data_IF_136613953296
#
_entry.id   IF_136613953296
#
_cell.length_a   1.000
_cell.length_b   1.000
_cell.length_c   1.000
_cell.angle_alpha   90.00
_cell.angle_beta   90.00
_cell.angle_gamma   90.00
#
_symmetry.space_group_name_H-M   'P 1'
#
loop_
_entity.id
_entity.type
_entity.pdbx_description
1 polymer ?
#
# COMPACT_ATOMS: atom_id res chain seq x y z
N UNK A 1 24.37 -60.87 -12.23
CA UNK A 1 25.40 -60.16 -11.49
C UNK A 1 24.04 -58.35 -12.30
N UNK A 2 23.69 -57.81 -11.15
CA UNK A 2 23.77 -56.99 -9.36
C UNK A 2 22.49 -56.78 -9.80
N UNK A 3 21.81 -57.05 -8.29
CA UNK A 3 21.35 -56.46 -6.88
C UNK A 3 21.81 -54.84 -6.74
N UNK A 4 20.87 -53.99 -6.79
CA UNK A 4 19.98 -53.46 -5.68
C UNK A 4 20.34 -52.31 -4.80
N UNK A 5 20.00 -51.34 -4.66
CA UNK A 5 19.73 -50.83 -3.45
C UNK A 5 20.93 -49.52 -3.71
N UNK A 6 19.76 -48.42 -3.25
CA UNK A 6 19.43 -46.89 -2.86
C UNK A 6 20.27 -46.73 -1.25
N UNK A 7 21.09 -45.98 -1.25
CA UNK A 7 21.45 -45.08 -0.49
C UNK A 7 22.26 -44.39 0.18
N UNK A 8 22.47 -42.68 0.45
CA UNK A 8 23.42 -41.88 0.69
C UNK A 8 24.16 -41.35 -0.13
N UNK A 9 24.09 -39.96 -0.89
CA UNK A 9 24.21 -38.76 0.51
C UNK A 9 25.81 -38.29 1.19
N UNK A 10 25.46 -36.69 0.78
CA UNK A 10 26.81 -36.10 1.08
C UNK A 10 28.33 -35.99 0.76
N UNK A 11 28.75 -35.48 -0.06
CA UNK A 11 29.70 -34.47 0.43
C UNK A 11 30.50 -33.24 -0.76
N UNK A 12 30.43 -32.43 -0.44
CA UNK A 12 31.14 -31.16 -1.72
C UNK A 12 30.52 -30.91 -2.69
N UNK A 13 30.00 -29.78 -2.65
CA UNK A 13 30.89 -28.73 -3.80
C UNK A 13 29.22 -27.65 -4.31
N UNK A 14 28.32 -28.12 -4.09
CA UNK A 14 27.38 -26.97 -4.16
C UNK A 14 27.27 -25.87 -3.21
N UNK A 15 28.17 -24.37 -3.80
CA UNK A 15 28.48 -23.80 -3.51
C UNK A 15 28.24 -22.58 -4.34
N UNK A 16 27.27 -22.22 -5.17
CA UNK A 16 27.35 -21.16 -5.90
C UNK A 16 26.11 -20.90 -5.47
N UNK A 17 26.70 -19.51 -4.90
CA UNK A 17 25.20 -18.86 -4.25
C UNK A 17 24.91 -17.85 -5.70
N UNK A 18 23.76 -18.34 -6.00
CA UNK A 18 22.91 -17.42 -6.62
C UNK A 18 22.21 -16.69 -5.92
N UNK A 19 22.60 -15.73 -5.21
CA UNK A 19 22.38 -14.49 -4.49
C UNK A 19 22.59 -12.89 -5.57
N UNK A 20 21.45 -13.26 -6.68
CA UNK A 20 20.83 -12.05 -7.47
C UNK A 20 20.11 -12.10 -7.98
N UNK A 21 19.49 -10.94 -7.27
CA UNK A 21 17.56 -10.69 -7.60
C UNK A 21 17.48 -10.53 -9.39
N UNK A 22 17.25 -11.43 -9.65
CA UNK A 22 16.55 -11.51 -11.15
C UNK A 22 16.28 -10.29 -11.43
N UNK A 23 17.03 -9.40 -12.40
CA UNK A 23 16.94 -8.21 -12.73
C UNK A 23 15.76 -8.41 -13.34
N UNK A 24 14.49 -8.11 -13.24
CA UNK A 24 13.40 -7.82 -13.94
C UNK A 24 13.26 -6.28 -15.07
N UNK A 25 13.18 -6.71 -16.13
CA UNK A 25 13.56 -5.69 -16.83
C UNK A 25 12.31 -4.66 -16.64
N UNK A 26 13.07 -2.87 -17.09
CA UNK A 26 12.25 -1.83 -17.03
C UNK A 26 10.94 -2.01 -17.54
N UNK A 27 10.53 -2.74 -18.26
CA UNK A 27 9.48 -3.35 -19.16
C UNK A 27 8.47 -3.41 -18.41
N UNK A 28 8.52 -5.03 -17.54
CA UNK A 28 7.89 -5.89 -16.98
C UNK A 28 7.61 -4.62 -15.77
N UNK A 29 8.80 -3.90 -15.07
CA UNK A 29 8.16 -2.86 -13.94
C UNK A 29 6.94 -1.73 -14.46
N UNK A 30 7.56 -1.58 -15.88
CA UNK A 30 6.26 -0.28 -15.89
C UNK A 30 4.96 -1.18 -16.08
N UNK A 31 5.01 -2.23 -16.58
CA UNK A 31 3.49 -3.02 -16.34
C UNK A 31 2.76 -2.96 -15.00
N UNK A 32 3.68 -3.18 -14.04
CA UNK A 32 3.60 -3.37 -12.57
C UNK A 32 3.33 -1.73 -12.24
N UNK A 33 4.14 -0.93 -12.32
CA UNK A 33 4.20 0.17 -11.50
C UNK A 33 3.19 1.18 -12.28
N UNK A 34 2.88 1.30 -13.20
CA UNK A 34 1.95 2.26 -13.87
C UNK A 34 0.52 2.09 -13.48
N UNK A 35 0.00 1.05 -13.63
CA UNK A 35 -1.05 0.64 -13.09
C UNK A 35 -1.59 1.16 -11.42
N UNK A 36 -0.33 0.89 -10.66
CA UNK A 36 -0.20 0.96 -9.45
C UNK A 36 -0.27 2.82 -8.91
N UNK A 37 0.55 3.47 -9.96
CA UNK A 37 0.52 4.87 -9.87
C UNK A 37 -0.76 5.73 -10.36
N UNK A 38 -1.58 5.08 -11.73
CA UNK A 38 -2.94 5.44 -11.59
C UNK A 38 -3.40 5.00 -10.87
N UNK A 39 -4.08 3.68 -10.68
CA UNK A 39 -5.40 3.52 -10.23
C UNK A 39 -4.99 3.57 -8.67
N UNK A 40 -3.91 3.41 -7.77
CA UNK A 40 -3.39 3.97 -6.97
C UNK A 40 -3.87 5.38 -6.17
N UNK A 41 -3.34 6.34 -7.31
CA UNK A 41 -3.61 7.85 -6.86
C UNK A 41 -5.35 8.36 -7.42
N UNK A 42 -6.09 7.44 -8.11
CA UNK A 42 -7.24 8.27 -8.60
C UNK A 42 -8.72 7.97 -7.88
N UNK A 43 -7.93 7.01 -7.01
CA UNK A 43 -9.04 6.40 -5.38
C UNK A 43 -8.96 8.00 -4.55
N UNK A 44 -7.78 8.37 -3.80
CA UNK A 44 -7.43 9.59 -3.32
C UNK A 44 -7.72 10.70 -4.41
N UNK A 45 -7.74 11.09 -5.44
CA UNK A 45 -7.97 12.29 -6.07
C UNK A 45 -9.43 12.30 -6.32
N UNK A 46 -10.23 11.22 -6.63
CA UNK A 46 -11.58 11.18 -6.71
C UNK A 46 -12.24 11.77 -4.98
N UNK A 47 -11.77 11.30 -4.13
CA UNK A 47 -12.13 11.65 -2.47
C UNK A 47 -11.80 13.37 -2.26
N UNK A 48 -10.79 13.72 -3.30
CA UNK A 48 -10.86 15.50 -2.82
C UNK A 48 -9.76 15.49 -2.03
N UNK A 49 -8.86 14.55 -2.01
CA UNK A 49 -7.25 14.78 -0.83
C UNK A 49 -6.04 15.21 -1.83
N UNK A 50 -5.51 15.95 -1.44
CA UNK A 50 -4.48 16.88 -1.78
C UNK A 50 -3.31 15.69 -2.03
N UNK A 51 -2.33 15.79 -3.13
CA UNK A 51 -1.58 14.72 -3.88
C UNK A 51 -0.35 14.41 -2.91
N UNK A 52 0.07 15.28 -1.88
CA UNK A 52 1.02 15.01 -1.00
C UNK A 52 0.37 14.39 0.41
N UNK A 53 -1.19 14.19 0.54
CA UNK A 53 -1.53 12.88 1.62
C UNK A 53 -1.88 11.94 0.81
N UNK A 54 -1.96 11.76 -0.43
CA UNK A 54 -2.13 10.55 -1.47
C UNK A 54 -0.96 9.38 -1.73
N UNK A 55 0.24 10.46 -1.74
CA UNK A 55 1.59 9.95 -2.04
C UNK A 55 2.26 9.26 -0.56
N UNK A 56 1.52 9.54 0.46
CA UNK A 56 1.74 9.69 1.94
C UNK A 56 1.39 8.34 2.20
N UNK A 57 -0.22 8.14 1.59
CA UNK A 57 -0.82 6.88 2.00
C UNK A 57 -0.69 5.74 1.43
N UNK A 58 -0.07 6.45 0.15
CA UNK A 58 -0.07 5.18 -0.85
C UNK A 58 1.26 4.53 -0.50
N UNK A 59 2.22 5.19 0.42
CA UNK A 59 3.56 4.48 0.89
C UNK A 59 4.77 4.88 -0.02
N UNK A 60 4.58 6.12 -1.08
CA UNK A 60 5.42 6.50 -1.98
C UNK A 60 6.89 7.19 -1.22
N UNK A 61 7.80 6.85 -1.99
CA UNK A 61 8.81 7.68 -1.48
C UNK A 61 8.95 8.49 -2.06
N UNK A 62 9.57 9.67 -1.54
CA UNK A 62 9.53 11.13 -2.06
C UNK A 62 10.83 11.50 -2.91
N UNK A 63 10.62 11.35 -4.49
CA UNK A 63 11.11 11.09 -5.64
C UNK A 63 11.37 10.17 -6.52
N UNK A 64 10.84 9.05 -5.43
CA UNK A 64 10.82 7.54 -6.27
C UNK A 64 10.54 8.15 -8.11
N UNK A 65 10.90 6.95 -8.57
CA UNK A 65 9.82 6.52 -10.05
C UNK A 65 8.41 6.62 -9.96
N UNK A 66 8.05 5.48 -9.08
CA UNK A 66 6.19 5.66 -8.45
C UNK A 66 5.44 6.93 -8.40
N UNK A 67 6.69 7.57 -7.57
CA UNK A 67 5.93 8.66 -6.64
C UNK A 67 6.03 10.37 -7.92
N UNK A 68 6.89 10.02 -9.01
CA UNK A 68 6.95 10.66 -9.94
C UNK A 68 6.10 10.33 -10.84
N UNK A 69 5.39 9.23 -11.25
CA UNK A 69 4.34 8.42 -11.90
C UNK A 69 3.01 9.20 -11.50
N UNK A 70 3.30 9.08 -10.00
CA UNK A 70 1.76 9.12 -9.16
C UNK A 70 1.66 10.53 -9.30
N UNK A 71 2.60 11.66 -9.05
CA UNK A 71 2.65 13.05 -9.23
C UNK A 71 1.68 13.30 -10.86
N UNK A 72 2.31 12.83 -11.76
CA UNK A 72 2.07 13.21 -13.00
C UNK A 72 0.69 12.85 -13.19
N UNK A 73 -0.33 11.39 -12.60
CA UNK A 73 -1.33 11.09 -13.12
C UNK A 73 -2.18 12.27 -11.87
N UNK A 74 -1.80 12.37 -11.20
CA UNK A 74 -2.65 13.25 -10.31
C UNK A 74 -2.34 14.92 -11.13
N UNK A 75 -1.91 15.43 -11.20
CA UNK A 75 -1.70 16.45 -11.90
C UNK A 75 -2.36 16.35 -13.47
N UNK A 76 -2.88 15.45 -13.94
CA UNK A 76 -3.12 15.24 -15.29
C UNK A 76 -4.94 14.94 -14.73
N UNK A 77 -5.28 14.42 -14.03
CA UNK A 77 -6.70 14.18 -13.46
C UNK A 77 -7.37 15.69 -12.69
N UNK A 78 -6.28 16.44 -12.24
CA UNK A 78 -6.50 18.02 -12.03
C UNK A 78 -6.90 18.47 -13.44
N UNK A 79 -6.15 18.05 -14.69
CA UNK A 79 -7.14 19.14 -15.87
C UNK A 79 -7.91 18.19 -16.33
N UNK A 80 -8.75 17.59 -15.64
CA UNK A 80 -9.59 16.83 -15.92
C UNK A 80 -9.19 15.85 -17.52
N UNK A 81 -8.10 15.10 -17.26
CA UNK A 81 -7.79 14.31 -18.22
C UNK A 81 -8.21 13.13 -18.30
N UNK A 82 -8.62 12.28 -19.19
CA UNK A 82 -9.56 11.01 -18.85
C UNK A 82 -8.40 9.99 -19.09
N UNK A 83 -8.86 9.25 -17.94
CA UNK A 83 -7.88 7.66 -17.52
C UNK A 83 -7.34 7.50 -18.68
N UNK A 84 -7.80 6.41 -19.50
CA UNK A 84 -6.91 6.45 -20.52
C UNK A 84 -5.57 7.21 -21.26
N UNK A 85 -6.20 8.40 -21.37
CA UNK A 85 -4.87 9.16 -21.71
C UNK A 85 -4.15 9.63 -20.58
N UNK A 86 -4.15 9.46 -19.31
CA UNK A 86 -3.48 9.72 -18.01
C UNK A 86 -2.96 8.37 -18.07
N UNK A 87 -3.39 7.21 -18.35
CA UNK A 87 -3.04 5.80 -18.56
C UNK A 87 -1.47 6.00 -19.28
N UNK A 88 -1.64 6.34 -20.67
CA UNK A 88 -0.97 6.66 -21.67
C UNK A 88 0.54 7.63 -21.48
N UNK A 89 0.40 8.91 -21.04
CA UNK A 89 0.99 9.63 -20.56
C UNK A 89 2.00 9.22 -19.31
N UNK A 90 1.55 8.52 -18.28
CA UNK A 90 2.06 7.89 -17.62
C UNK A 90 3.01 6.59 -17.98
N UNK A 91 2.96 5.72 -18.89
CA UNK A 91 3.42 5.02 -19.56
C UNK A 91 4.92 5.37 -20.01
N UNK A 92 4.45 6.51 -20.80
CA UNK A 92 5.53 6.91 -21.82
C UNK A 92 6.33 7.75 -20.82
N UNK A 93 6.01 7.99 -19.45
CA UNK A 93 6.79 8.24 -18.71
C UNK A 93 7.92 7.67 -17.96
N UNK A 94 6.95 6.14 -17.40
CA UNK A 94 7.65 5.09 -17.34
C UNK A 94 8.88 4.28 -18.00
N UNK A 95 8.34 4.35 -19.31
CA UNK A 95 9.69 3.87 -20.40
C UNK A 95 10.79 4.70 -20.38
N UNK A 96 10.51 6.28 -19.65
CA UNK A 96 12.02 6.98 -19.58
C UNK A 96 13.09 6.40 -18.53
N UNK A 97 12.79 6.09 -17.75
CA UNK A 97 13.18 5.15 -16.29
C UNK A 97 14.30 4.20 -16.93
N UNK A 98 15.21 4.23 -16.29
CA UNK A 98 16.13 2.54 -15.93
C UNK A 98 15.63 1.94 -15.20
N UNK A 99 16.16 0.11 -15.58
CA UNK A 99 15.28 -0.89 -14.66
C UNK A 99 15.68 -0.43 -13.14
N UNK A 100 17.10 -0.07 -12.66
CA UNK A 100 17.67 0.71 -11.49
C UNK A 100 17.02 1.83 -10.85
N UNK A 101 16.33 2.72 -11.58
CA UNK A 101 15.89 3.80 -11.09
C UNK A 101 14.40 2.91 -10.65
N UNK A 102 13.50 2.29 -11.62
CA UNK A 102 12.40 1.92 -11.35
C UNK A 102 12.50 0.48 -10.07
N UNK A 103 13.52 -0.29 -9.91
CA UNK A 103 13.83 -1.11 -8.40
C UNK A 103 14.01 -0.35 -7.32
N UNK A 104 14.73 0.77 -7.88
CA UNK A 104 15.21 1.36 -5.69
C UNK A 104 14.22 1.32 -4.50
N UNK A 105 13.11 1.71 -5.34
CA UNK A 105 11.72 1.70 -4.28
C UNK A 105 11.85 0.00 -3.65
N UNK A 106 10.83 -0.73 -4.80
CA UNK A 106 11.06 -1.87 -4.71
C UNK A 106 12.27 -2.48 -3.19
N UNK A 107 14.02 -2.02 -3.60
CA UNK A 107 14.91 -2.59 -3.09
C UNK A 107 14.56 -1.94 -1.50
N UNK A 108 14.55 -0.11 -1.21
CA UNK A 108 14.66 0.34 -0.08
C UNK A 108 13.62 0.12 0.99
N UNK A 109 12.02 -0.54 0.55
CA UNK A 109 11.30 -1.47 1.34
C UNK A 109 11.56 -2.62 1.59
N UNK A 110 12.79 -3.54 1.07
CA UNK A 110 12.83 -4.72 1.27
C UNK A 110 14.36 -4.38 2.34
N UNK A 111 15.29 -3.47 1.97
CA UNK A 111 15.95 -3.17 3.22
C UNK A 111 15.93 -2.36 5.05
N UNK A 112 14.35 -2.09 4.60
CA UNK A 112 13.86 -0.82 5.72
C UNK A 112 12.81 -2.42 6.47
N UNK A 113 12.88 -3.57 5.96
CA UNK A 113 12.11 -4.32 6.65
C UNK A 113 9.95 -3.74 6.36
N UNK A 114 10.46 -2.34 5.75
CA UNK A 114 8.53 -1.91 5.49
C UNK A 114 8.43 -2.18 4.45
N UNK A 115 7.91 -4.09 4.11
CA UNK A 115 7.39 -4.26 3.21
C UNK A 115 6.51 -3.50 2.45
N UNK A 116 6.06 -3.29 1.40
CA UNK A 116 5.14 -2.25 0.13
C UNK A 116 3.77 -2.54 0.84
N UNK A 117 3.54 -3.78 1.43
CA UNK A 117 2.21 -4.60 1.91
C UNK A 117 1.77 -3.90 2.90
N UNK A 118 3.44 -3.46 4.55
CA UNK A 118 2.78 -2.98 5.62
C UNK A 118 2.63 -1.38 5.25
N UNK A 119 3.22 -0.81 3.91
CA UNK A 119 2.45 1.16 3.61
C UNK A 119 1.39 0.95 3.13
N UNK A 120 0.72 0.03 2.29
CA UNK A 120 -0.83 -0.06 2.07
C UNK A 120 -1.66 -0.62 2.59
N UNK A 121 -1.29 -1.32 3.57
CA UNK A 121 -1.99 -1.80 4.75
C UNK A 121 -2.83 -0.68 5.75
N UNK A 122 -1.58 -0.23 6.19
CA UNK A 122 -2.09 0.91 6.60
C UNK A 122 -2.65 2.45 5.98
N UNK A 123 -2.29 2.72 4.52
CA UNK A 123 -3.52 3.39 3.56
C UNK A 123 -4.63 2.88 3.34
N UNK A 124 -4.75 2.05 3.15
CA UNK A 124 -6.50 0.74 2.62
C UNK A 124 -6.96 0.85 4.27
N UNK A 125 -6.64 0.71 5.07
CA UNK A 125 -7.17 0.57 6.26
C UNK A 125 -8.15 1.88 6.81
N UNK A 126 -6.68 2.60 6.18
CA UNK A 126 -7.14 4.63 7.21
C UNK A 126 -8.28 4.66 6.41
N UNK A 127 -8.03 4.75 4.82
CA UNK A 127 -9.88 4.83 3.87
C UNK A 127 -10.60 4.41 4.00
N UNK A 128 -10.67 3.12 4.60
CA UNK A 128 -11.96 2.19 4.58
C UNK A 128 -12.61 3.03 6.44
N UNK A 129 -11.51 3.24 7.16
CA UNK A 129 -12.47 3.41 8.83
C UNK A 129 -12.55 5.42 7.91
N UNK A 130 -12.45 5.69 7.48
CA UNK A 130 -12.70 7.56 7.12
C UNK A 130 -14.25 7.44 6.20
N UNK A 131 -14.28 6.24 5.64
CA UNK A 131 -15.07 6.05 4.60
C UNK A 131 -16.14 5.73 5.34
N UNK A 132 -16.05 4.62 5.84
CA UNK A 132 -17.46 3.98 7.28
C UNK A 132 -18.01 4.84 7.85
N UNK A 133 -17.14 6.35 8.15
CA UNK A 133 -18.50 7.64 8.77
C UNK A 133 -19.42 7.59 7.65
N UNK A 134 -19.38 7.87 6.65
CA UNK A 134 -20.60 7.93 5.85
C UNK A 134 -21.62 6.69 5.73
N UNK A 135 -21.10 5.96 5.86
CA UNK A 135 -22.06 4.70 6.27
C UNK A 135 -22.94 4.31 7.71
N UNK A 136 -22.66 5.57 8.58
CA UNK A 136 -23.44 5.53 9.60
C UNK A 136 -24.58 6.76 9.76
N UNK A 137 -23.87 8.21 8.43
CA UNK A 137 -24.90 9.10 8.09
C UNK A 137 -26.50 8.80 8.83
N UNK A 138 -26.74 9.64 9.65
CA UNK A 138 -28.32 9.64 9.97
C UNK A 138 -28.44 8.27 11.44
N UNK A 139 -27.27 7.58 11.54
CA UNK A 139 -27.58 6.47 12.57
C UNK A 139 -26.99 7.54 13.94
N UNK A 140 -26.99 6.79 14.93
CA UNK A 140 -25.94 7.42 16.53
C UNK A 140 -24.31 6.63 16.19
N UNK A 141 -23.79 7.87 16.02
CA UNK A 141 -22.11 7.34 16.08
C UNK A 141 -21.77 6.90 16.97
N UNK A 142 -22.01 5.50 17.93
CA UNK A 142 -21.30 4.79 19.09
C UNK A 142 -19.88 4.08 18.30
N UNK A 143 -19.05 3.83 19.29
CA UNK A 143 -17.79 2.66 18.70
C UNK A 143 -18.35 1.55 18.48
N UNK A 144 -19.55 0.93 18.89
CA UNK A 144 -19.85 -0.62 18.53
C UNK A 144 -20.05 -0.59 17.54
N UNK A 145 -21.11 0.71 16.83
CA UNK A 145 -21.83 0.56 15.91
C UNK A 145 -20.56 0.64 14.28
N UNK A 146 -19.64 1.40 14.98
CA UNK A 146 -18.43 1.82 13.68
C UNK A 146 -17.45 0.87 13.77
N UNK A 147 -17.33 0.10 14.77
CA UNK A 147 -16.66 -1.00 14.24
C UNK A 147 -17.57 -2.64 13.79
N UNK A 148 -18.54 -2.42 14.14
CA UNK A 148 -19.81 -3.14 13.20
C UNK A 148 -19.74 -3.33 11.81
N UNK A 149 -19.75 -1.65 11.63
CA UNK A 149 -19.32 -1.56 10.12
C UNK A 149 -18.22 -1.98 8.98
N UNK A 150 -17.26 -2.00 10.14
CA UNK A 150 -15.74 -2.23 9.79
C UNK A 150 -15.55 -3.54 9.67
N UNK A 151 -15.79 -4.17 10.66
CA UNK A 151 -15.34 -5.70 11.20
C UNK A 151 -16.34 -6.98 11.64
N UNK A 152 -17.74 -5.86 11.58
CA UNK A 152 -18.48 -6.97 12.17
C UNK A 152 -18.34 -7.52 13.69
N UNK A 153 -18.49 -8.79 13.61
CA UNK A 153 -18.45 -9.30 14.84
C UNK A 153 -17.18 -10.26 15.30
N UNK A 154 -15.99 -9.77 14.12
CA UNK A 154 -14.81 -10.66 14.10
C UNK A 154 -13.75 -10.03 14.91
N UNK A 155 -12.87 -11.00 15.20
CA UNK A 155 -12.00 -10.09 16.05
C UNK A 155 -10.65 -9.87 15.45
N UNK A 156 -10.52 -8.49 14.78
CA UNK A 156 -9.40 -8.10 14.22
C UNK A 156 -8.79 -6.89 15.06
N UNK A 157 -7.38 -7.34 15.97
CA UNK A 157 -7.46 -6.51 16.76
C UNK A 157 -6.34 -5.11 16.52
N UNK A 158 -5.54 -5.70 15.60
CA UNK A 158 -4.77 -4.23 14.79
C UNK A 158 -6.15 -3.66 14.27
N UNK A 159 -6.84 -3.98 13.35
CA UNK A 159 -7.88 -3.42 12.66
C UNK A 159 -8.92 -2.51 13.88
N UNK A 160 -9.08 -3.22 15.09
CA UNK A 160 -9.65 -2.45 15.82
C UNK A 160 -8.70 -1.09 16.90
N UNK A 161 -7.64 -0.97 16.95
CA UNK A 161 -6.99 -0.17 17.43
C UNK A 161 -7.38 1.14 16.02
N UNK A 162 -7.10 0.61 14.89
CA UNK A 162 -7.22 2.34 14.15
C UNK A 162 -8.46 2.37 14.09
N UNK A 163 -9.58 1.93 14.00
CA UNK A 163 -11.10 2.12 14.03
C UNK A 163 -10.59 2.99 15.63
N UNK A 164 -10.59 2.71 16.47
CA UNK A 164 -11.23 3.19 17.91
C UNK A 164 -9.96 4.23 17.90
N UNK A 165 -8.65 5.02 16.90
CA UNK A 165 -8.13 5.85 17.18
C UNK A 165 -9.02 7.30 16.22
N UNK A 166 -9.21 6.81 14.84
CA UNK A 166 -10.41 7.41 13.90
C UNK A 166 -11.56 7.57 15.00
N UNK A 167 -12.17 7.14 15.45
CA UNK A 167 -13.40 7.13 16.15
C UNK A 167 -13.27 8.45 16.96
N UNK A 168 -12.33 8.10 17.75
CA UNK A 168 -11.70 9.14 19.03
C UNK A 168 -11.21 10.79 18.43
N UNK A 169 -10.93 10.54 17.24
CA UNK A 169 -10.63 11.49 16.20
C UNK A 169 -11.81 12.44 16.25
N UNK A 170 -12.92 11.97 15.20
CA UNK A 170 -14.31 11.76 15.03
C UNK A 170 -14.90 12.52 16.07
N UNK A 171 -15.14 12.30 17.26
CA UNK A 171 -15.99 12.46 18.69
C UNK A 171 -14.50 13.92 19.20
N UNK A 172 -13.93 14.13 18.59
CA UNK A 172 -13.08 15.58 18.78
C UNK A 172 -13.50 16.82 18.18
N UNK A 173 -14.32 16.16 16.74
CA UNK A 173 -14.62 17.29 15.68
C UNK A 173 -13.30 17.56 15.01
N UNK A 174 -12.56 16.22 14.40
CA UNK A 174 -11.84 16.61 13.91
C UNK A 174 -12.37 16.07 12.32
N UNK A 175 -11.83 16.81 11.43
CA UNK A 175 -12.68 16.69 9.73
C UNK A 175 -12.16 15.51 9.56
N UNK A 176 -12.82 14.72 8.36
CA UNK A 176 -12.46 13.19 8.13
C UNK A 176 -11.26 13.44 6.90
N UNK A 177 -10.12 14.82 6.64
CA UNK A 177 -9.34 15.00 6.02
C UNK A 177 -8.07 14.63 7.18
N UNK A 178 -8.27 15.28 8.22
CA UNK A 178 -7.25 15.31 9.27
C UNK A 178 -7.17 14.00 10.35
N UNK A 179 -8.49 13.49 9.81
CA UNK A 179 -8.71 12.13 10.80
C UNK A 179 -7.76 10.70 9.86
N UNK A 180 -7.55 11.06 8.58
CA UNK A 180 -7.28 10.14 7.72
C UNK A 180 -5.58 10.34 8.15
N UNK A 181 -5.22 11.91 7.88
CA UNK A 181 -3.46 12.05 8.16
C UNK A 181 -3.14 11.37 9.40
N UNK A 182 -3.75 12.08 10.12
CA UNK A 182 -3.57 11.46 11.69
C UNK A 182 -3.61 10.09 11.97
N UNK A 183 -4.54 9.46 11.84
CA UNK A 183 -4.83 7.91 11.63
C UNK A 183 -3.42 7.09 10.82
N UNK A 184 -3.33 7.41 9.69
CA UNK A 184 -2.11 7.23 8.88
C UNK A 184 -1.33 7.77 9.78
N UNK A 185 -0.82 8.15 9.96
CA UNK A 185 0.34 8.81 10.92
C UNK A 185 0.41 7.57 12.01
N UNK A 186 -0.10 7.47 12.91
CA UNK A 186 -0.51 6.72 14.35
C UNK A 186 -0.09 4.88 13.36
N UNK A 187 -0.67 4.61 12.34
CA UNK A 187 -0.52 3.36 12.02
C UNK A 187 0.89 3.32 11.37
N UNK A 188 1.73 4.09 10.77
CA UNK A 188 3.04 4.14 10.48
C UNK A 188 4.08 4.56 11.31
N UNK A 189 3.95 5.07 12.66
CA UNK A 189 4.69 5.12 13.91
C UNK A 189 4.30 3.85 14.76
N UNK A 190 3.28 2.42 14.05
CA UNK A 190 3.17 1.00 14.89
C UNK A 190 4.56 0.13 14.99
N UNK A 191 4.60 -0.75 15.49
CA UNK A 191 5.66 -1.68 15.11
C UNK A 191 5.94 -2.33 13.87
N UNK A 192 6.49 -2.67 13.13
CA UNK A 192 6.88 -3.84 11.92
C UNK A 192 5.75 -5.08 12.24
N UNK A 193 5.33 -5.88 13.34
CA UNK A 193 4.61 -7.03 13.88
C UNK A 193 3.27 -6.11 13.70
N UNK A 194 3.02 -5.38 14.00
CA UNK A 194 1.79 -4.28 14.44
C UNK A 194 0.80 -4.57 12.75
N UNK A 195 1.78 -3.70 11.95
CA UNK A 195 1.67 -3.76 10.59
C UNK A 195 1.32 -4.94 9.58
N UNK A 196 2.57 -5.70 10.30
CA UNK A 196 2.55 -7.10 9.54
C UNK A 196 0.58 -7.74 10.13
N UNK A 197 0.61 -7.55 11.20
CA UNK A 197 -0.82 -8.24 11.51
C UNK A 197 -1.54 -7.32 11.05
N UNK A 198 -1.84 -6.13 11.28
CA UNK A 198 -3.19 -5.48 10.04
C UNK A 198 -2.75 -5.81 8.55
N UNK A 199 -1.78 -5.91 8.13
CA UNK A 199 -1.74 -6.86 6.25
C UNK A 199 -2.61 -8.10 6.92
N UNK A 200 -2.37 -9.27 7.83
CA UNK A 200 -2.99 -10.34 7.77
C UNK A 200 -4.51 -9.81 7.76
N UNK A 201 -4.89 -9.32 8.88
CA UNK A 201 -6.13 -9.15 9.53
C UNK A 201 -7.35 -8.31 8.59
N UNK A 202 -6.12 -7.49 8.10
CA UNK A 202 -7.28 -6.37 6.76
C UNK A 202 -7.30 -7.24 5.08
N UNK A 203 -6.54 -7.64 4.78
CA UNK A 203 -6.76 -8.69 3.57
C UNK A 203 -6.88 -10.01 3.56
N UNK A 204 -7.21 -10.76 5.17
CA UNK A 204 -7.63 -12.15 5.01
C UNK A 204 -9.12 -11.95 4.37
N UNK A 205 -9.38 -13.00 3.65
CA UNK A 205 -10.69 -13.04 3.08
C UNK A 205 -11.53 -13.52 3.79
#
# INVERSE_FOLDING_TARGET
MSKAVVLALLSAGLFCAVSKAQAVSAELQCQLQVPAAVHGTSVWYQMGYPFNLTANNLGLLPGSTLYQMAEQAFGLWQQGVSETTVMAQVSQRCASFSAAELNREYSFFEEEGNTPTHLTACGDMTTTVVQSFALLDGQPLTLSNFKAVIIGEEQKPAVTRLIVQAFNLKQQGQLETSILEQTFTYCQQQSAEFKQQLAAEFYAE
#
